data_IF_607214000690
#
_entry.id   IF_607214000690
#
_cell.length_a   1.000
_cell.length_b   1.000
_cell.length_c   1.000
_cell.angle_alpha   90.00
_cell.angle_beta   90.00
_cell.angle_gamma   90.00
#
_symmetry.space_group_name_H-M   'P 1'
#
loop_
_entity.id
_entity.type
_entity.pdbx_description
1 polymer ?
#
# COMPACT_ATOMS: atom_id res chain seq x y z
N UNK A 1 -27.83 9.97 15.29
CA UNK A 1 -28.67 10.57 16.65
C UNK A 1 -28.96 12.16 16.06
N UNK A 2 -30.33 12.19 15.86
CA UNK A 2 -30.71 13.80 15.42
C UNK A 2 -31.46 14.36 17.36
N UNK A 3 -30.89 15.30 17.64
CA UNK A 3 -30.83 16.06 18.32
C UNK A 3 -31.38 17.95 18.34
N UNK A 4 -32.77 18.25 18.81
CA UNK A 4 -32.71 19.52 18.52
C UNK A 4 -31.58 20.69 19.71
N UNK A 5 -31.27 21.76 18.89
CA UNK A 5 -30.09 22.48 19.37
C UNK A 5 -30.30 22.56 21.01
N UNK A 6 -31.62 22.77 21.34
CA UNK A 6 -31.86 23.29 22.80
C UNK A 6 -31.55 21.18 23.61
N UNK A 7 -31.63 20.65 22.78
CA UNK A 7 -31.18 19.22 23.71
C UNK A 7 -29.70 18.83 23.34
N UNK A 8 -29.07 19.31 22.64
CA UNK A 8 -27.51 19.51 22.36
C UNK A 8 -26.96 20.31 23.17
N UNK A 9 -27.55 21.90 23.26
CA UNK A 9 -26.89 22.59 24.40
C UNK A 9 -26.94 21.32 25.53
N UNK A 10 -27.73 20.72 25.92
CA UNK A 10 -27.88 20.23 27.14
C UNK A 10 -26.43 19.47 27.49
N UNK A 11 -26.53 18.21 26.12
CA UNK A 11 -25.90 17.19 26.08
C UNK A 11 -24.27 17.86 26.03
N UNK A 12 -24.05 18.72 25.53
CA UNK A 12 -22.42 18.96 25.69
C UNK A 12 -22.64 20.33 26.93
N UNK A 13 -23.26 20.21 27.61
CA UNK A 13 -23.23 21.04 29.20
C UNK A 13 -23.22 22.88 28.25
N UNK A 14 -23.50 23.52 27.78
CA UNK A 14 -22.99 24.19 27.23
C UNK A 14 -24.43 25.55 26.92
N UNK A 15 -24.39 26.92 26.71
CA UNK A 15 -25.40 27.83 26.62
C UNK A 15 -26.21 27.37 25.14
N UNK A 16 -27.41 27.83 24.74
CA UNK A 16 -27.56 27.66 23.50
C UNK A 16 -27.31 28.71 22.14
N UNK A 17 -26.71 29.42 23.36
CA UNK A 17 -26.31 30.95 22.00
C UNK A 17 -24.50 29.83 21.58
N UNK A 18 -23.97 29.51 22.77
CA UNK A 18 -22.89 28.57 22.22
C UNK A 18 -22.77 27.67 21.14
N UNK A 19 -24.18 27.06 20.72
CA UNK A 19 -24.53 26.50 19.97
C UNK A 19 -25.06 26.92 18.54
N UNK A 20 -25.65 28.04 18.74
CA UNK A 20 -25.99 29.01 17.54
C UNK A 20 -24.30 29.47 17.05
N UNK A 21 -24.20 29.85 17.49
CA UNK A 21 -22.26 30.61 17.45
C UNK A 21 -21.56 29.22 16.85
N UNK A 22 -21.53 27.76 16.86
CA UNK A 22 -21.34 26.77 16.07
C UNK A 22 -21.56 26.72 14.89
N UNK A 23 -22.99 26.81 14.63
CA UNK A 23 -23.69 26.26 13.64
C UNK A 23 -23.49 27.19 12.36
N UNK A 24 -23.17 28.82 12.77
CA UNK A 24 -22.63 29.81 12.31
C UNK A 24 -21.22 29.41 11.73
N UNK A 25 -20.58 29.25 12.64
CA UNK A 25 -18.77 28.77 12.00
C UNK A 25 -19.16 27.20 11.62
N UNK A 26 -20.01 26.60 11.41
CA UNK A 26 -19.79 25.55 10.82
C UNK A 26 -19.48 24.92 11.55
N UNK A 27 -18.98 24.44 12.88
CA UNK A 27 -18.94 22.80 13.48
C UNK A 27 -19.64 22.39 13.97
N UNK A 28 -21.22 22.54 13.52
CA UNK A 28 -21.99 21.35 13.63
C UNK A 28 -22.95 20.91 12.30
N UNK A 29 -23.35 19.42 12.14
CA UNK A 29 -23.69 19.57 10.72
C UNK A 29 -25.14 19.56 11.07
N UNK A 30 -25.67 19.85 10.42
CA UNK A 30 -27.55 20.24 10.31
C UNK A 30 -28.33 19.13 9.63
N UNK A 31 -28.93 18.56 9.83
CA UNK A 31 -29.84 17.41 9.01
C UNK A 31 -31.11 17.96 9.33
N UNK A 32 -31.37 19.19 8.19
CA UNK A 32 -32.79 19.91 8.36
C UNK A 32 -32.79 20.96 9.45
N UNK A 33 -33.59 20.57 10.28
CA UNK A 33 -33.86 21.44 11.71
C UNK A 33 -33.09 21.13 12.86
N UNK A 34 -32.87 19.81 12.62
CA UNK A 34 -32.10 19.38 14.05
C UNK A 34 -30.53 18.96 13.51
N UNK A 35 -29.89 18.84 14.49
CA UNK A 35 -28.20 18.52 14.53
C UNK A 35 -28.01 17.37 14.48
N UNK A 36 -27.67 16.78 13.54
CA UNK A 36 -26.64 15.73 13.69
C UNK A 36 -25.74 15.27 14.45
N UNK A 37 -25.51 14.84 15.81
CA UNK A 37 -24.77 14.78 16.69
C UNK A 37 -23.42 13.42 16.33
N UNK A 38 -24.01 12.75 15.35
CA UNK A 38 -22.78 12.07 14.92
C UNK A 38 -21.93 12.19 14.16
N UNK A 39 -22.67 13.12 13.03
CA UNK A 39 -21.69 13.27 11.48
C UNK A 39 -21.13 14.63 12.68
N UNK A 40 -21.46 15.61 13.18
CA UNK A 40 -20.52 16.72 14.17
C UNK A 40 -19.76 16.11 15.05
N UNK A 41 -20.13 14.81 15.68
CA UNK A 41 -18.82 13.85 16.67
C UNK A 41 -18.19 13.69 15.55
N UNK A 42 -17.96 12.86 14.80
CA UNK A 42 -17.45 12.75 13.61
C UNK A 42 -16.39 13.55 12.88
N UNK A 43 -16.96 14.76 12.73
CA UNK A 43 -15.77 15.92 12.06
C UNK A 43 -15.30 16.51 13.31
N UNK A 44 -15.61 16.43 14.60
CA UNK A 44 -15.14 17.10 15.56
C UNK A 44 -14.09 16.33 16.51
N UNK A 45 -14.18 14.94 16.54
CA UNK A 45 -13.12 13.84 17.02
C UNK A 45 -12.01 14.20 16.07
N UNK A 46 -10.67 13.90 16.91
CA UNK A 46 -8.87 14.46 16.66
C UNK A 46 -9.31 13.20 15.14
N UNK A 47 -8.66 13.59 14.07
CA UNK A 47 -8.42 12.44 12.82
C UNK A 47 -7.88 11.34 13.57
N UNK A 48 -8.75 10.28 13.76
CA UNK A 48 -8.35 8.66 14.72
C UNK A 48 -6.87 8.71 14.12
N UNK A 49 -6.35 8.43 15.17
CA UNK A 49 -4.94 7.92 14.96
C UNK A 49 -5.18 6.63 14.38
N UNK A 50 -4.39 6.70 12.97
CA UNK A 50 -4.82 5.94 11.68
C UNK A 50 -5.63 4.60 11.56
N UNK A 51 -6.47 4.55 11.37
CA UNK A 51 -6.94 3.50 10.54
C UNK A 51 -5.90 3.51 9.43
N UNK A 52 -4.89 2.51 9.30
CA UNK A 52 -3.85 2.72 7.77
C UNK A 52 -4.58 2.32 6.75
N UNK A 53 -5.41 3.08 6.30
CA UNK A 53 -6.03 3.31 5.01
C UNK A 53 -4.90 2.52 3.68
N UNK A 54 -3.74 2.56 4.00
CA UNK A 54 -2.93 1.66 3.13
C UNK A 54 -3.19 0.15 4.01
N UNK A 55 -3.30 -0.08 4.87
CA UNK A 55 -3.62 -1.69 4.91
C UNK A 55 -4.80 -2.23 4.84
N UNK A 56 -5.99 -0.76 4.13
CA UNK A 56 -7.19 -1.26 3.28
C UNK A 56 -7.23 -1.09 2.49
N UNK A 57 -5.85 -0.70 1.64
CA UNK A 57 -5.63 -0.79 -0.29
C UNK A 57 -5.12 -2.44 0.15
N UNK A 58 -4.24 -2.71 0.52
CA UNK A 58 -3.46 -4.01 0.18
C UNK A 58 -3.18 -5.15 1.43
N UNK A 59 -4.53 -5.47 1.70
CA UNK A 59 -4.97 -6.42 2.61
C UNK A 59 -3.95 -7.46 3.26
N UNK A 60 -3.32 -7.78 2.21
CA UNK A 60 -1.92 -9.01 1.68
C UNK A 60 -1.11 -8.38 2.59
N UNK A 61 -0.68 -7.22 2.57
CA UNK A 61 0.65 -6.86 3.67
C UNK A 61 0.32 -6.25 4.59
N UNK A 62 0.56 -7.74 5.46
CA UNK A 62 0.67 -7.87 6.94
C UNK A 62 1.96 -7.63 7.33
N UNK A 63 3.24 -8.05 6.72
CA UNK A 63 4.38 -7.93 7.72
C UNK A 63 4.71 -6.86 7.69
N UNK A 64 4.83 -6.18 9.13
CA UNK A 64 5.89 -4.74 9.43
C UNK A 64 6.66 -4.93 9.37
N UNK A 65 7.46 -3.99 9.17
CA UNK A 65 8.89 -4.47 8.98
C UNK A 65 9.84 -3.25 7.97
N UNK A 66 11.17 -2.87 8.49
CA UNK A 66 11.56 -1.36 7.87
C UNK A 66 12.15 -1.52 6.55
N UNK A 67 12.05 -0.97 5.53
CA UNK A 67 12.83 -1.17 4.15
C UNK A 67 13.99 -1.78 4.39
N UNK A 68 14.82 -1.50 5.22
CA UNK A 68 16.40 -2.18 5.62
C UNK A 68 15.80 -3.73 5.84
N UNK A 69 15.24 -3.82 7.13
CA UNK A 69 14.60 -5.06 6.95
C UNK A 69 13.98 -6.02 6.45
N UNK A 70 12.99 -5.34 5.50
CA UNK A 70 12.60 -5.91 4.22
C UNK A 70 13.76 -6.41 3.37
N UNK A 71 14.73 -5.74 2.83
CA UNK A 71 15.77 -5.53 1.84
C UNK A 71 16.72 -7.23 2.50
N UNK A 72 17.06 -6.82 3.64
CA UNK A 72 17.70 -8.31 4.48
C UNK A 72 17.01 -9.39 4.28
N UNK A 73 15.35 -9.64 5.10
CA UNK A 73 14.84 -10.91 4.40
C UNK A 73 15.19 -11.14 2.92
N UNK A 74 14.67 -10.36 2.06
CA UNK A 74 14.55 -10.80 0.87
C UNK A 74 15.90 -11.17 0.21
N UNK A 75 17.03 -10.63 1.03
CA UNK A 75 18.67 -11.45 0.53
C UNK A 75 18.93 -12.60 1.51
N UNK A 76 17.86 -12.96 2.73
CA UNK A 76 18.25 -14.19 3.30
C UNK A 76 17.33 -15.23 2.64
N UNK A 77 16.14 -15.52 2.00
CA UNK A 77 15.81 -16.35 0.95
C UNK A 77 16.26 -16.06 -0.71
N UNK A 78 17.25 -15.14 -0.90
CA UNK A 78 18.14 -15.83 -2.32
C UNK A 78 18.54 -17.47 -2.65
N UNK A 79 18.01 -17.58 -3.28
CA UNK A 79 18.60 -19.18 -3.86
C UNK A 79 17.71 -20.63 -3.04
N UNK A 80 16.60 -19.58 -2.19
CA UNK A 80 15.82 -20.60 -1.72
C UNK A 80 14.33 -21.16 -1.96
N UNK A 81 14.17 -20.00 -2.48
CA UNK A 81 13.09 -20.02 -3.54
C UNK A 81 13.06 -20.23 -4.70
N UNK A 82 12.06 -21.86 -4.70
CA UNK A 82 12.04 -22.37 -5.99
C UNK A 82 11.97 -21.91 -7.19
N UNK A 83 12.66 -22.01 -8.45
CA UNK A 83 12.35 -21.05 -9.80
C UNK A 83 11.13 -22.14 -10.09
N UNK A 84 10.28 -20.76 -10.80
CA UNK A 84 8.89 -21.13 -11.73
C UNK A 84 9.13 -21.73 -12.75
N UNK A 85 8.09 -22.59 -13.20
CA UNK A 85 8.43 -23.86 -13.95
C UNK A 85 7.43 -23.77 -15.23
N UNK A 86 6.49 -22.80 -14.77
CA UNK A 86 5.50 -22.49 -15.73
C UNK A 86 5.52 -21.12 -15.94
N UNK A 87 5.16 -20.55 -17.38
CA UNK A 87 5.00 -18.96 -17.44
C UNK A 87 3.78 -18.68 -16.65
N UNK A 88 2.82 -18.97 -16.44
CA UNK A 88 2.09 -18.47 -15.28
C UNK A 88 2.79 -18.20 -13.60
N UNK A 89 3.52 -19.18 -13.28
CA UNK A 89 3.80 -19.26 -12.18
C UNK A 89 5.38 -18.21 -12.36
N UNK A 90 6.02 -18.01 -13.65
CA UNK A 90 6.67 -16.47 -13.96
C UNK A 90 5.93 -15.20 -13.89
N UNK A 91 4.61 -15.34 -14.84
CA UNK A 91 3.93 -13.80 -14.35
C UNK A 91 3.55 -13.26 -13.00
N UNK A 92 3.19 -14.70 -12.35
CA UNK A 92 2.55 -14.39 -10.84
C UNK A 92 3.67 -14.16 -10.19
N UNK A 93 4.62 -14.16 -10.60
CA UNK A 93 5.87 -13.79 -9.45
C UNK A 93 6.43 -12.28 -10.07
N UNK A 94 6.12 -12.09 -11.35
CA UNK A 94 6.44 -11.07 -12.05
C UNK A 94 5.59 -9.89 -11.14
N UNK A 95 4.43 -10.08 -11.15
CA UNK A 95 3.27 -9.61 -10.61
C UNK A 95 3.47 -9.22 -9.29
N UNK A 96 3.61 -10.25 -8.35
CA UNK A 96 3.93 -9.91 -6.69
C UNK A 96 5.14 -9.09 -6.02
N UNK A 97 6.15 -9.01 -7.11
CA UNK A 97 7.13 -8.36 -7.17
C UNK A 97 7.19 -6.72 -7.54
N UNK A 98 6.48 -6.88 -8.91
CA UNK A 98 6.44 -5.22 -9.05
C UNK A 98 4.72 -4.85 -8.27
N UNK A 99 3.62 -5.36 -7.59
CA UNK A 99 2.98 -5.31 -6.91
C UNK A 99 3.82 -4.44 -5.23
N UNK A 100 4.35 -5.39 -4.95
CA UNK A 100 5.03 -4.88 -3.44
C UNK A 100 6.12 -3.60 -3.68
N UNK A 101 6.00 -3.18 -4.80
CA UNK A 101 6.87 -2.18 -4.82
C UNK A 101 5.78 -1.08 -5.75
N UNK A 102 4.87 -1.52 -5.75
CA UNK A 102 3.73 -0.76 -6.54
C UNK A 102 3.50 0.11 -7.74
N UNK A 103 4.44 -0.88 -8.35
CA UNK A 103 5.02 -0.76 -10.14
C UNK A 103 3.64 -2.04 -11.00
N UNK A 104 2.96 -0.90 -11.47
CA UNK A 104 2.09 -1.69 -12.55
C UNK A 104 2.81 -2.60 -13.86
N UNK A 105 2.48 -3.86 -14.02
CA UNK A 105 3.30 -4.67 -14.87
C UNK A 105 2.46 -4.87 -16.12
N UNK A 106 2.56 -4.78 -17.21
CA UNK A 106 2.09 -5.52 -18.57
C UNK A 106 2.93 -6.26 -18.91
N UNK A 107 2.46 -7.42 -19.59
CA UNK A 107 2.81 -8.69 -20.67
C UNK A 107 2.44 -8.30 -21.92
N UNK A 108 3.37 -8.65 -23.08
CA UNK A 108 3.11 -8.13 -24.01
C UNK A 108 3.18 -9.73 -24.71
N UNK A 109 2.88 -9.27 -25.91
CA UNK A 109 2.98 -10.05 -27.23
C UNK A 109 4.57 -10.53 -27.01
N UNK A 110 5.37 -11.59 -27.55
CA UNK A 110 6.35 -12.62 -27.78
C UNK A 110 7.24 -12.84 -26.45
N UNK A 111 6.34 -12.61 -25.35
CA UNK A 111 7.47 -12.80 -24.05
C UNK A 111 8.23 -11.41 -23.69
N UNK A 112 7.80 -9.85 -24.33
CA UNK A 112 8.00 -8.59 -23.34
C UNK A 112 7.49 -8.49 -22.25
N UNK A 113 7.93 -7.58 -21.43
CA UNK A 113 7.53 -7.03 -20.07
C UNK A 113 7.47 -5.94 -20.18
N UNK A 114 6.67 -4.96 -20.02
CA UNK A 114 7.09 -3.48 -19.36
C UNK A 114 6.25 -3.20 -17.95
N UNK A 115 7.18 -2.82 -17.45
CA UNK A 115 6.68 -1.96 -16.12
C UNK A 115 7.09 -0.87 -15.56
N UNK A 116 5.81 -0.34 -15.07
CA UNK A 116 5.48 1.30 -15.10
C UNK A 116 5.26 1.42 -13.86
N UNK A 117 6.06 3.10 -13.14
CA UNK A 117 6.10 3.48 -11.72
C UNK A 117 5.59 4.88 -11.81
N UNK A 118 5.99 5.77 -11.02
CA UNK A 118 5.45 6.78 -11.24
C UNK A 118 6.16 7.96 -12.29
N UNK A 119 7.64 7.33 -12.23
CA UNK A 119 9.31 8.13 -12.78
C UNK A 119 8.60 7.42 -14.51
N UNK A 120 8.54 6.45 -14.69
CA UNK A 120 8.29 5.90 -16.23
C UNK A 120 7.87 4.50 -16.56
N UNK A 121 8.15 4.10 -17.71
CA UNK A 121 7.88 2.45 -18.03
C UNK A 121 9.68 2.00 -18.80
N UNK A 122 9.47 0.95 -18.58
CA UNK A 122 10.86 -0.21 -18.40
C UNK A 122 10.91 -0.77 -19.33
N UNK A 123 10.85 -1.09 -20.29
CA UNK A 123 10.82 -2.71 -21.58
C UNK A 123 12.02 -3.62 -21.03
N UNK A 124 11.37 -4.96 -21.10
CA UNK A 124 12.32 -6.38 -20.74
C UNK A 124 11.67 -6.92 -22.45
N UNK A 125 12.19 -6.89 -23.54
CA UNK A 125 11.78 -7.28 -24.45
C UNK A 125 13.23 -8.14 -25.48
N UNK A 126 14.93 -8.16 -25.05
CA UNK A 126 15.59 -8.70 -25.47
C UNK A 126 16.07 -10.00 -25.62
N UNK A 127 15.36 -10.42 -24.59
CA UNK A 127 15.34 -12.18 -24.41
C UNK A 127 13.87 -12.91 -24.55
N UNK A 128 14.38 -14.51 -24.02
CA UNK A 128 12.97 -15.05 -24.25
C UNK A 128 12.31 -14.55 -22.45
N UNK A 129 10.35 -14.83 -22.44
CA UNK A 129 10.00 -14.73 -21.54
C UNK A 129 10.54 -14.65 -20.33
N UNK A 130 11.62 -15.93 -19.78
CA UNK A 130 12.49 -16.37 -18.60
C UNK A 130 12.99 -15.19 -18.24
N UNK A 131 14.44 -15.07 -18.85
CA UNK A 131 14.77 -14.32 -18.89
C UNK A 131 15.04 -12.66 -18.58
N UNK A 132 14.06 -12.09 -19.54
CA UNK A 132 12.78 -11.17 -19.35
C UNK A 132 12.23 -11.06 -17.68
N UNK A 133 11.57 -11.87 -17.29
CA UNK A 133 10.78 -11.91 -16.08
C UNK A 133 12.27 -11.72 -15.31
N UNK A 134 13.51 -12.17 -15.34
CA UNK A 134 14.49 -12.16 -14.47
C UNK A 134 15.12 -10.99 -14.30
N UNK A 135 15.24 -10.26 -15.52
CA UNK A 135 15.54 -8.85 -15.33
C UNK A 135 14.40 -7.57 -14.90
N UNK A 136 13.04 -7.55 -15.13
CA UNK A 136 12.40 -6.95 -14.63
C UNK A 136 12.50 -7.13 -13.17
N UNK A 137 12.46 -7.91 -12.28
CA UNK A 137 12.50 -8.64 -10.64
C UNK A 137 13.81 -8.29 -10.28
N UNK A 138 15.20 -8.43 -11.37
CA UNK A 138 16.60 -7.40 -11.08
C UNK A 138 16.07 -6.35 -10.84
N UNK A 139 15.46 -5.52 -11.84
CA UNK A 139 15.54 -4.26 -11.88
C UNK A 139 14.69 -3.34 -10.32
N UNK A 140 13.41 -4.48 -10.80
CA UNK A 140 12.64 -4.37 -8.94
C UNK A 140 13.24 -4.46 -7.99
N UNK A 141 14.41 -5.11 -7.74
CA UNK A 141 15.44 -5.72 -6.90
C UNK A 141 16.48 -4.24 -6.49
N UNK A 142 16.89 -3.63 -8.01
CA UNK A 142 17.56 -2.40 -7.84
C UNK A 142 17.14 -1.37 -7.19
N UNK A 143 15.81 -1.28 -7.09
CA UNK A 143 15.40 0.15 -6.36
C UNK A 143 14.91 -0.54 -5.31
N UNK A 144 14.73 -1.64 -4.77
CA UNK A 144 14.36 -1.91 -3.36
C UNK A 144 16.02 -1.92 -2.37
N UNK A 145 17.12 -1.99 -3.46
CA UNK A 145 18.03 -1.93 -2.30
C UNK A 145 18.40 -0.69 -2.39
N UNK A 146 17.78 0.34 -3.42
CA UNK A 146 18.38 2.00 -3.39
C UNK A 146 17.47 2.56 -2.15
N UNK A 147 16.00 2.12 -1.84
CA UNK A 147 15.22 2.78 -1.19
C UNK A 147 15.46 2.46 0.11
N UNK A 148 15.71 1.29 0.33
CA UNK A 148 16.94 0.57 2.06
C UNK A 148 18.11 0.86 2.52
N UNK A 149 18.92 1.34 1.20
CA UNK A 149 20.21 2.49 1.41
C UNK A 149 19.74 3.89 1.56
N UNK A 150 18.81 4.77 1.00
CA UNK A 150 18.59 5.59 1.75
C UNK A 150 17.93 5.92 2.83
N UNK A 151 16.54 4.98 3.31
CA UNK A 151 16.02 5.40 4.13
C UNK A 151 15.85 3.85 4.93
N UNK A 152 16.93 3.19 5.55
CA UNK A 152 16.68 1.89 5.76
C UNK A 152 15.73 1.67 7.22
N UNK A 153 15.46 3.15 8.26
CA UNK A 153 14.71 2.84 9.19
C UNK A 153 13.46 2.85 9.13
N UNK A 154 12.58 3.29 7.77
CA UNK A 154 11.42 3.97 7.62
C UNK A 154 10.77 2.40 7.92
N UNK A 155 9.27 2.50 8.32
CA UNK A 155 9.02 1.33 8.09
C UNK A 155 7.42 1.09 7.00
N UNK A 156 7.27 0.27 7.06
CA UNK A 156 6.06 -0.05 5.63
C UNK A 156 5.38 -1.43 6.54
N UNK A 157 4.57 -1.69 5.48
CA UNK A 157 3.71 -2.93 5.72
C UNK A 157 4.19 -4.16 3.87
N UNK A 158 4.38 -5.39 4.41
CA UNK A 158 5.04 -5.74 2.99
C UNK A 158 4.35 -7.07 3.23
N UNK A 159 3.91 -7.68 2.25
CA UNK A 159 3.12 -8.88 2.20
C UNK A 159 4.74 -10.31 1.95
N UNK A 160 4.29 -11.42 2.70
CA UNK A 160 4.79 -12.43 2.42
C UNK A 160 5.43 -13.24 0.65
N UNK A 161 4.29 -12.96 -0.18
CA UNK A 161 4.20 -13.23 -1.21
C UNK A 161 5.13 -12.57 -1.98
N UNK A 162 5.40 -10.81 -2.23
CA UNK A 162 6.19 -10.04 -2.30
C UNK A 162 7.89 -10.12 -1.83
N UNK A 163 8.20 -10.52 -1.06
CA UNK A 163 9.50 -11.01 0.17
C UNK A 163 9.46 -11.99 -0.59
N UNK A 164 9.02 -12.99 -1.15
CA UNK A 164 9.23 -14.51 -1.60
C UNK A 164 9.71 -14.03 -3.92
N UNK A 165 8.72 -13.15 -3.75
CA UNK A 165 9.20 -12.75 -5.25
C UNK A 165 9.80 -12.18 -5.65
N UNK A 166 10.89 -10.77 -4.89
CA UNK A 166 11.55 -10.33 -5.10
C UNK A 166 12.90 -11.41 -4.80
N UNK A 167 12.89 -12.18 -4.39
CA UNK A 167 14.08 -13.18 -4.16
C UNK A 167 15.15 -14.08 -5.52
N UNK A 168 16.36 -13.91 -5.58
CA UNK A 168 16.65 -14.70 -6.47
C UNK A 168 15.96 -15.88 -6.33
N UNK A 169 15.92 -16.79 -7.48
CA UNK A 169 15.42 -17.81 -7.92
C UNK A 169 16.56 -18.91 -7.70
N UNK A 170 16.38 -20.43 -7.04
CA UNK A 170 17.12 -21.10 -6.97
C UNK A 170 17.74 -21.01 -8.52
N UNK A 171 19.05 -21.43 -8.43
CA UNK A 171 19.88 -22.09 -10.21
C UNK A 171 19.52 -23.39 -10.27
N UNK A 172 18.64 -23.18 -10.74
CA UNK A 172 18.08 -24.40 -11.62
C UNK A 172 19.81 -25.40 -12.51
N UNK A 173 19.91 -26.19 -11.52
CA UNK A 173 20.98 -27.17 -11.62
C UNK A 173 21.15 -27.68 -13.13
N UNK A 174 21.91 -27.39 -14.45
CA UNK A 174 21.95 -27.93 -15.70
C UNK A 174 23.05 -28.90 -15.68
#
# INVERSE_FOLDING_TARGET
MLMSKAEYAKHKGVSRQTVYDWIEKGEVIMSGKKIDVEATEQRNSPPAQGKDTVSEMWPERTLEMTWGEFWKAVKARDGKIPAPVTDDDIQQRVQDAAGELCCEVQFLDDGAICLEDYAGQYYFEQYDFRENARLAIRMLRCELCYVAGDCPDELDNWSEAGLNALAEWEKSSH
#
